data_IF_464574837960
#
_entry.id   IF_464574837960
#
_cell.length_a   1.000
_cell.length_b   1.000
_cell.length_c   1.000
_cell.angle_alpha   90.00
_cell.angle_beta   90.00
_cell.angle_gamma   90.00
#
_symmetry.space_group_name_H-M   'P 1'
#
loop_
_entity.id
_entity.type
_entity.pdbx_description
1 polymer ?
#
# COMPACT_ATOMS: atom_id res chain seq x y z
N UNK A 1 -8.95 -0.92 -11.52
CA UNK A 1 -8.66 -2.42 -11.91
C UNK A 1 -9.73 -3.14 -11.68
N UNK A 2 -9.93 -4.55 -12.33
CA UNK A 2 -11.00 -5.55 -12.39
C UNK A 2 -12.32 -4.66 -12.19
N UNK A 3 -12.86 -4.10 -12.84
CA UNK A 3 -13.85 -3.23 -12.81
C UNK A 3 -14.39 -2.30 -12.24
N UNK A 4 -13.54 -2.33 -10.70
CA UNK A 4 -13.93 -1.16 -9.85
C UNK A 4 -14.05 0.53 -10.48
N UNK A 5 -14.42 0.83 -9.77
CA UNK A 5 -14.23 2.24 -9.70
C UNK A 5 -13.43 3.22 -8.71
N UNK A 6 -12.76 4.22 -9.14
CA UNK A 6 -12.21 4.95 -8.02
C UNK A 6 -12.87 6.18 -7.67
N UNK A 7 -13.61 6.30 -6.16
CA UNK A 7 -14.24 7.03 -6.24
C UNK A 7 -13.25 8.17 -5.55
N UNK A 8 -13.39 9.11 -6.27
CA UNK A 8 -12.54 10.45 -5.60
C UNK A 8 -13.19 11.60 -5.77
N UNK A 9 -13.92 12.26 -5.28
CA UNK A 9 -14.71 13.41 -5.28
C UNK A 9 -13.62 14.70 -5.29
N UNK A 10 -14.20 15.49 -6.05
CA UNK A 10 -13.17 16.99 -6.42
C UNK A 10 -12.87 17.36 -4.75
N UNK A 11 -11.56 17.67 -4.84
CA UNK A 11 -11.56 18.74 -3.37
C UNK A 11 -11.33 18.01 -1.91
N UNK A 12 -11.53 16.50 -2.08
CA UNK A 12 -11.60 15.53 -0.80
C UNK A 12 -10.31 14.81 -0.45
N UNK A 13 -9.66 14.93 -1.42
CA UNK A 13 -8.65 14.04 -0.80
C UNK A 13 -7.56 14.37 -1.91
N UNK A 14 -5.74 13.45 -1.58
CA UNK A 14 -4.95 14.11 -2.44
C UNK A 14 -4.38 12.70 -3.16
N UNK A 15 -4.28 12.70 -4.66
CA UNK A 15 -4.24 12.35 -5.98
C UNK A 15 -2.84 12.65 -6.65
N UNK A 16 -2.15 11.73 -6.68
CA UNK A 16 -1.19 11.74 -7.38
C UNK A 16 0.09 10.41 -7.79
N UNK A 17 1.11 11.16 -8.86
CA UNK A 17 1.83 9.86 -8.94
C UNK A 17 3.04 10.14 -9.63
N UNK A 18 4.26 9.64 -8.98
CA UNK A 18 5.70 9.57 -9.57
C UNK A 18 5.81 8.69 -10.51
N UNK A 19 6.44 8.85 -11.29
CA UNK A 19 7.22 8.34 -12.28
C UNK A 19 8.67 8.76 -11.55
N UNK A 20 9.61 7.27 -11.76
CA UNK A 20 10.76 7.09 -11.21
C UNK A 20 11.46 5.86 -12.31
N UNK A 21 12.78 6.25 -12.43
CA UNK A 21 13.41 5.20 -13.11
C UNK A 21 14.15 4.45 -12.08
N UNK A 22 14.41 3.07 -11.93
CA UNK A 22 15.16 2.25 -10.76
C UNK A 22 16.32 2.09 -11.39
N UNK A 23 17.59 2.51 -10.47
CA UNK A 23 19.15 2.37 -10.43
C UNK A 23 19.66 0.76 -10.63
N UNK A 24 18.59 -0.06 -10.24
CA UNK A 24 18.49 -1.45 -10.20
C UNK A 24 17.84 -2.03 -10.26
N UNK A 25 18.07 -3.39 -10.96
CA UNK A 25 17.38 -4.47 -10.87
C UNK A 25 16.19 -4.49 -10.18
N UNK A 26 15.00 -4.30 -10.78
CA UNK A 26 13.75 -4.72 -10.07
C UNK A 26 13.30 -6.14 -9.98
N UNK A 27 13.59 -6.79 -8.63
CA UNK A 27 13.19 -8.22 -8.91
C UNK A 27 11.71 -8.36 -8.27
N UNK A 28 11.36 -7.38 -7.64
CA UNK A 28 10.21 -7.68 -7.52
C UNK A 28 9.29 -5.94 -7.02
N UNK A 29 8.38 -5.63 -7.41
CA UNK A 29 7.42 -4.68 -7.32
C UNK A 29 6.48 -4.52 -6.45
N UNK A 30 6.61 -5.85 -5.41
CA UNK A 30 5.85 -5.57 -3.93
C UNK A 30 6.95 -5.31 -3.15
N UNK A 31 8.23 -4.95 -3.34
CA UNK A 31 9.11 -4.44 -2.54
C UNK A 31 8.82 -2.74 -2.51
N UNK A 32 8.90 -2.03 -3.85
CA UNK A 32 8.69 -0.89 -4.04
C UNK A 32 7.16 -0.25 -3.62
N UNK A 33 5.95 -1.53 -3.76
CA UNK A 33 4.82 -0.74 -3.30
C UNK A 33 4.63 -0.89 -1.65
N UNK A 34 5.60 -2.05 -1.06
CA UNK A 34 5.62 -2.04 0.19
C UNK A 34 6.38 -1.10 1.15
N UNK A 35 7.30 -0.50 0.08
CA UNK A 35 8.10 0.48 0.76
C UNK A 35 7.40 1.94 0.60
N UNK A 36 6.48 2.22 -0.51
CA UNK A 36 5.59 3.09 -0.34
C UNK A 36 4.63 3.10 0.07
N UNK A 37 4.03 2.27 0.94
CA UNK A 37 3.21 1.96 1.96
C UNK A 37 3.96 2.71 3.28
N UNK A 38 4.93 2.38 3.32
CA UNK A 38 5.64 2.75 4.66
C UNK A 38 6.37 4.59 4.43
N UNK A 39 6.64 4.60 3.45
CA UNK A 39 6.91 6.65 3.21
C UNK A 39 4.81 6.98 3.77
N UNK A 40 4.04 6.64 3.13
CA UNK A 40 3.28 7.25 3.20
C UNK A 40 2.75 7.13 4.62
N UNK A 41 2.69 6.16 5.69
CA UNK A 41 2.22 6.26 6.86
C UNK A 41 2.90 6.74 7.51
N UNK A 42 4.61 6.96 7.48
CA UNK A 42 5.55 7.85 8.14
C UNK A 42 5.18 9.32 7.87
N UNK A 43 4.95 9.72 6.81
CA UNK A 43 4.76 11.05 6.42
C UNK A 43 3.28 11.89 7.50
N UNK A 44 2.14 10.47 7.24
CA UNK A 44 1.21 11.03 7.83
C UNK A 44 1.40 11.54 9.24
N UNK A 45 2.00 9.98 10.02
CA UNK A 45 2.61 10.09 11.06
C UNK A 45 3.22 11.58 11.47
N UNK A 46 4.36 12.14 10.94
CA UNK A 46 5.50 12.92 10.96
C UNK A 46 4.68 14.09 10.53
N UNK A 47 3.54 14.53 9.78
CA UNK A 47 2.45 15.82 9.52
C UNK A 47 1.41 16.14 10.24
N UNK A 48 1.00 15.09 10.82
CA UNK A 48 -0.61 14.99 11.57
C UNK A 48 -0.52 14.54 13.50
N UNK A 49 0.71 13.87 13.31
CA UNK A 49 0.35 12.92 14.67
C UNK A 49 0.01 11.52 14.76
N UNK A 50 -0.81 11.26 13.61
CA UNK A 50 -2.16 9.93 13.25
C UNK A 50 -1.14 8.75 12.82
N UNK A 51 -1.73 7.43 14.00
CA UNK A 51 -1.21 6.58 14.02
C UNK A 51 -2.02 5.83 12.32
N UNK A 52 -1.64 5.28 11.50
CA UNK A 52 -2.18 4.70 10.44
C UNK A 52 -1.40 2.97 10.35
N UNK A 53 -2.32 2.09 9.63
CA UNK A 53 -1.73 0.96 9.25
C UNK A 53 -1.95 0.12 8.23
N UNK A 54 -0.73 -0.77 7.88
CA UNK A 54 -0.90 -1.09 6.59
C UNK A 54 -1.72 -2.14 6.47
N UNK A 55 -2.32 -2.44 5.69
CA UNK A 55 -2.90 -3.38 5.28
C UNK A 55 -2.39 -4.48 4.00
N UNK A 56 -1.30 -5.64 4.20
CA UNK A 56 -0.73 -5.89 2.44
C UNK A 56 -1.81 -6.04 1.59
N UNK A 57 -0.96 -5.43 0.58
CA UNK A 57 0.15 -4.88 0.96
C UNK A 57 0.38 -3.37 0.35
N UNK A 58 -0.57 -2.67 -0.33
CA UNK A 58 -0.75 -1.41 -0.27
C UNK A 58 -2.13 -0.42 0.36
N UNK A 59 -3.03 -1.09 1.08
CA UNK A 59 -3.68 -0.39 1.12
C UNK A 59 -3.63 0.33 2.65
N UNK A 60 -3.71 1.75 3.31
CA UNK A 60 -3.48 2.13 4.61
C UNK A 60 -4.84 2.12 5.26
N UNK A 61 -4.84 1.91 6.18
CA UNK A 61 -6.44 1.77 7.09
C UNK A 61 -6.12 2.96 8.32
N UNK A 62 -7.46 3.89 8.70
CA UNK A 62 -7.23 4.60 10.23
C UNK A 62 -8.67 4.18 10.58
N UNK A 63 -8.77 3.75 11.82
CA UNK A 63 -9.50 3.07 12.63
C UNK A 63 -10.66 2.19 11.88
N UNK A 64 -10.00 1.15 11.40
CA UNK A 64 -10.63 0.22 10.65
C UNK A 64 -10.84 0.27 9.14
N UNK A 65 -10.83 1.58 8.57
CA UNK A 65 -10.99 2.14 7.53
C UNK A 65 -10.00 2.29 6.38
N UNK A 66 -10.06 2.33 4.78
CA UNK A 66 -9.10 2.56 4.36
C UNK A 66 -9.12 3.88 4.10
N UNK A 67 -8.12 4.37 4.26
CA UNK A 67 -8.02 5.83 4.22
C UNK A 67 -6.51 5.92 2.50
N UNK A 68 -5.91 5.54 2.60
CA UNK A 68 -5.27 5.32 1.26
C UNK A 68 -4.94 4.13 0.37
N UNK A 69 -5.25 4.38 -0.57
CA UNK A 69 -4.60 3.22 -1.30
C UNK A 69 -3.10 3.50 -2.73
N UNK A 70 -2.46 2.74 -2.69
CA UNK A 70 -1.55 2.57 -3.47
C UNK A 70 -1.37 1.95 -4.93
N UNK A 71 -0.87 1.97 -6.00
CA UNK A 71 -0.98 1.47 -7.31
C UNK A 71 0.55 1.69 -7.93
N UNK A 72 1.26 0.44 -7.55
CA UNK A 72 2.41 0.49 -8.74
C UNK A 72 2.47 -0.68 -9.55
N UNK A 73 3.15 0.17 -10.98
CA UNK A 73 3.08 0.13 -12.15
C UNK A 73 4.84 -0.19 -12.79
N UNK A 74 4.65 -1.07 -13.24
CA UNK A 74 6.20 -1.30 -14.20
C UNK A 74 6.05 -0.88 -15.49
N UNK A 75 6.78 -0.20 -16.39
CA UNK A 75 6.82 0.25 -17.56
C UNK A 75 8.37 -0.77 -17.95
N UNK A 76 7.94 -1.70 -18.66
CA UNK A 76 8.96 -2.36 -19.01
C UNK A 76 9.21 -2.45 -21.00
N UNK A 77 10.79 -2.02 -21.27
CA UNK A 77 10.65 -2.56 -22.30
C UNK A 77 10.77 -3.58 -23.03
N UNK A 78 9.80 -3.57 -24.19
CA UNK A 78 9.86 -4.49 -24.72
C UNK A 78 11.22 -6.22 -25.50
N UNK A 79 12.21 -5.21 -25.91
CA UNK A 79 13.08 -5.60 -26.00
C UNK A 79 14.73 -6.28 -25.69
N UNK A 80 14.54 -5.20 -24.15
CA UNK A 80 15.28 -5.81 -23.06
C UNK A 80 14.64 -6.32 -22.61
N UNK A 81 13.37 -6.63 -22.18
CA UNK A 81 12.63 -6.94 -21.12
C UNK A 81 12.73 -6.56 -19.93
N UNK A 82 13.70 -5.12 -19.93
CA UNK A 82 14.18 -4.48 -18.29
C UNK A 82 13.19 -3.57 -17.93
N UNK A 83 12.76 -3.77 -16.55
CA UNK A 83 11.66 -2.15 -16.24
C UNK A 83 12.61 -0.95 -16.54
N UNK A 84 12.21 0.02 -17.18
CA UNK A 84 12.88 1.15 -18.04
C UNK A 84 12.13 2.54 -16.93
N UNK A 85 10.41 1.95 -16.49
CA UNK A 85 10.31 3.48 -15.64
C UNK A 85 9.23 2.46 -14.41
N UNK A 86 8.95 3.07 -13.39
CA UNK A 86 7.77 2.79 -12.56
C UNK A 86 6.94 3.67 -12.15
N UNK A 87 6.09 3.66 -12.33
CA UNK A 87 4.76 4.97 -12.12
C UNK A 87 4.29 4.13 -10.16
N UNK A 88 4.25 5.04 -9.59
CA UNK A 88 3.55 4.87 -8.16
C UNK A 88 2.25 6.02 -7.79
N UNK A 89 1.20 5.25 -8.23
CA UNK A 89 0.42 6.20 -8.15
C UNK A 89 -0.53 5.88 -6.19
N UNK A 90 -0.73 7.28 -5.79
CA UNK A 90 -0.55 7.43 -4.24
C UNK A 90 -2.24 7.75 -4.72
N UNK A 91 -3.27 7.70 -3.51
CA UNK A 91 -4.67 8.59 -3.73
C UNK A 91 -5.20 8.25 -1.72
N UNK A 92 -5.15 9.35 -1.14
CA UNK A 92 -5.82 9.60 0.00
C UNK A 92 -6.30 10.19 0.25
N UNK A 93 -7.38 10.03 1.24
CA UNK A 93 -8.59 10.82 1.73
C UNK A 93 -8.77 11.85 2.87
N UNK A 94 -8.61 12.99 2.31
CA UNK A 94 -8.65 13.73 3.30
C UNK A 94 -9.35 14.81 4.00
N UNK A 95 -10.40 14.53 3.56
CA UNK A 95 -11.47 15.22 3.99
C UNK A 95 -12.94 14.61 3.84
N UNK A 96 -14.54 14.76 4.79
CA UNK A 96 -14.91 13.46 4.86
C UNK A 96 -16.28 14.26 3.27
N UNK A 97 -16.22 13.19 2.30
CA UNK A 97 -17.23 13.38 1.51
C UNK A 97 -18.37 12.75 1.48
N UNK A 98 -19.65 13.21 0.50
CA UNK A 98 -20.75 12.39 0.22
C UNK A 98 -20.41 10.92 0.11
N UNK A 99 -20.72 9.70 0.59
CA UNK A 99 -20.52 8.78 -0.01
C UNK A 99 -21.21 7.63 -0.21
N UNK A 100 -21.42 7.11 -1.32
CA UNK A 100 -22.45 5.98 -1.45
C UNK A 100 -22.75 5.40 -0.19
N UNK A 101 -23.95 4.47 0.04
CA UNK A 101 -23.81 3.55 0.89
C UNK A 101 -22.85 2.47 1.38
N UNK A 102 -22.80 2.45 0.03
CA UNK A 102 -22.01 1.08 0.15
C UNK A 102 -20.64 1.19 0.23
N UNK A 103 -19.72 2.38 0.43
CA UNK A 103 -18.65 2.83 0.89
C UNK A 103 -18.17 3.53 2.36
N UNK A 104 -19.63 3.51 2.57
CA UNK A 104 -19.51 4.99 4.53
C UNK A 104 -18.81 3.87 5.68
N UNK A 105 -18.95 2.38 5.19
CA UNK A 105 -18.16 1.56 6.34
C UNK A 105 -16.73 1.50 6.00
N UNK A 106 -16.32 1.31 4.67
CA UNK A 106 -15.17 1.11 4.38
C UNK A 106 -14.25 2.21 3.87
N UNK A 107 -14.29 3.20 4.04
CA UNK A 107 -13.50 4.59 3.38
C UNK A 107 -13.19 5.46 4.94
N UNK A 108 -12.18 5.41 5.20
CA UNK A 108 -11.47 7.07 5.86
C UNK A 108 -10.77 8.05 5.24
N UNK A 109 -11.13 8.50 6.48
CA UNK A 109 -10.27 10.09 6.04
C UNK A 109 -9.36 10.45 7.31
N UNK A 110 -8.26 11.45 6.46
CA UNK A 110 -7.66 12.17 7.87
C UNK A 110 -8.06 12.60 8.79
N UNK A 111 -8.81 13.82 8.03
CA UNK A 111 -9.57 14.94 8.71
C UNK A 111 -8.98 16.17 8.94
N UNK A 112 -8.45 16.37 7.68
CA UNK A 112 -7.17 17.09 7.88
C UNK A 112 -7.60 18.33 6.31
N UNK A 113 -7.22 19.62 6.89
CA UNK A 113 -7.37 20.90 5.45
C UNK A 113 -6.44 20.52 4.91
N UNK A 114 -6.83 21.32 3.84
CA UNK A 114 -6.00 21.13 2.34
C UNK A 114 -4.93 22.01 2.36
N UNK A 115 -4.52 22.89 2.83
CA UNK A 115 -3.10 23.21 2.71
C UNK A 115 -2.03 22.20 3.35
N UNK A 116 -2.41 20.73 3.76
CA UNK A 116 -1.24 19.85 3.84
C UNK A 116 -1.05 18.83 2.90
N UNK A 117 -1.77 19.42 1.89
CA UNK A 117 -1.50 18.59 0.53
C UNK A 117 0.09 18.77 0.26
N UNK A 118 0.70 19.86 0.15
CA UNK A 118 2.03 19.98 -0.40
C UNK A 118 2.99 19.26 0.42
N UNK A 119 2.48 19.96 1.91
CA UNK A 119 3.58 19.41 1.96
C UNK A 119 4.10 18.14 2.35
N UNK A 120 2.36 17.46 2.66
CA UNK A 120 2.47 15.93 2.29
C UNK A 120 3.14 14.80 1.01
N UNK A 121 2.40 15.41 0.14
CA UNK A 121 3.29 15.28 -1.58
C UNK A 121 4.69 15.45 -1.11
N UNK A 122 5.67 16.50 -0.60
CA UNK A 122 6.69 16.55 -0.92
C UNK A 122 7.63 15.89 0.21
N UNK A 123 7.15 15.19 1.56
CA UNK A 123 7.33 14.90 2.37
C UNK A 123 7.31 13.23 1.55
N UNK A 124 6.48 12.48 1.53
CA UNK A 124 6.02 11.35 0.75
C UNK A 124 7.33 10.91 -0.23
N UNK A 125 7.10 12.26 -1.37
CA UNK A 125 8.41 12.06 -2.20
C UNK A 125 9.94 11.94 -1.95
N UNK A 126 9.80 13.12 -0.88
CA UNK A 126 10.95 12.92 -0.57
C UNK A 126 11.80 11.34 0.67
N UNK A 127 11.23 11.14 0.82
CA UNK A 127 11.17 9.19 1.19
C UNK A 127 11.19 8.13 0.21
N UNK A 128 10.15 8.40 -0.86
CA UNK A 128 10.10 7.70 -2.01
C UNK A 128 11.86 7.50 -3.07
N UNK A 129 12.29 8.72 -3.04
CA UNK A 129 13.88 9.20 -3.47
C UNK A 129 14.53 8.16 -2.90
N UNK A 130 14.38 7.65 -1.39
CA UNK A 130 15.45 7.04 -1.17
C UNK A 130 14.99 5.74 -0.80
N UNK A 131 14.45 4.85 -1.87
CA UNK A 131 14.36 3.76 -1.63
C UNK A 131 15.48 2.84 -2.53
N UNK A 132 16.39 3.25 -3.38
CA UNK A 132 17.48 2.01 -3.15
C UNK A 132 18.57 2.28 -2.36
N UNK A 133 18.59 3.12 -1.27
CA UNK A 133 19.02 3.13 0.06
C UNK A 133 18.54 2.10 1.18
N UNK A 134 17.21 2.54 0.92
CA UNK A 134 16.51 1.53 2.13
C UNK A 134 15.46 0.84 1.68
N UNK A 135 15.95 -0.09 0.02
CA UNK A 135 15.38 -1.23 0.17
C UNK A 135 15.05 -2.78 1.09
N UNK A 136 16.67 -2.39 1.37
CA UNK A 136 16.90 -3.60 2.28
C UNK A 136 16.72 -3.86 4.03
N UNK A 137 16.27 -2.42 4.05
CA UNK A 137 15.97 -2.18 5.88
C UNK A 137 14.77 -2.21 5.98
N UNK A 138 14.28 -1.43 5.21
CA UNK A 138 12.63 -0.61 5.42
C UNK A 138 11.03 -2.53 5.67
N UNK A 139 11.66 -3.27 5.71
CA UNK A 139 11.06 -4.70 6.11
C UNK A 139 10.21 -4.54 7.31
N UNK A 140 11.04 -4.09 8.47
CA UNK A 140 10.90 -4.34 9.50
C UNK A 140 9.70 -2.57 10.17
N UNK A 141 9.71 -1.87 9.49
CA UNK A 141 9.67 -0.50 9.63
C UNK A 141 7.47 -0.95 9.25
N UNK A 142 8.14 -1.64 7.92
CA UNK A 142 6.49 -2.38 7.09
C UNK A 142 5.62 -3.37 8.13
N UNK A 143 6.36 -3.98 8.80
CA UNK A 143 6.11 -5.29 9.75
C UNK A 143 5.96 -4.44 11.14
N UNK A 144 5.97 -3.37 11.60
CA UNK A 144 5.52 -2.02 12.91
C UNK A 144 4.19 -2.00 12.36
N UNK A 145 3.86 -1.37 11.15
CA UNK A 145 2.87 -0.90 10.80
C UNK A 145 1.58 -1.73 10.56
N UNK A 146 2.10 -3.29 9.83
CA UNK A 146 1.02 -3.93 9.68
C UNK A 146 -0.11 -4.45 10.32
N UNK A 147 -1.14 -4.00 9.48
CA UNK A 147 -2.71 -4.63 10.05
C UNK A 147 -2.98 -5.69 10.43
N UNK A 148 -1.92 -6.80 9.65
CA UNK A 148 -2.74 -8.36 9.40
C UNK A 148 -1.56 -9.05 10.00
N UNK A 149 -0.26 -8.74 10.47
CA UNK A 149 0.37 -9.92 11.01
C UNK A 149 -0.35 -10.49 12.01
N UNK A 150 -0.07 -11.44 12.34
CA UNK A 150 -0.62 -12.57 13.69
C UNK A 150 -1.84 -12.95 13.83
N UNK A 151 -3.02 -12.40 12.48
CA UNK A 151 -3.86 -12.31 12.48
C UNK A 151 -4.49 -13.56 10.99
N UNK A 152 -6.07 -13.92 11.59
CA UNK A 152 -6.60 -15.28 10.18
C UNK A 152 -7.10 -14.33 9.33
N UNK A 153 -6.59 -14.38 8.05
CA UNK A 153 -6.98 -13.81 6.98
C UNK A 153 -7.50 -15.08 5.73
N UNK A 154 -8.40 -14.52 4.96
CA UNK A 154 -9.08 -14.91 3.86
C UNK A 154 -7.81 -14.39 2.34
N UNK A 155 -7.48 -15.32 1.88
CA UNK A 155 -6.87 -14.38 0.51
C UNK A 155 -6.94 -15.68 -0.49
N UNK A 156 -7.15 -15.19 -1.98
CA UNK A 156 -7.66 -15.42 -3.18
C UNK A 156 -6.14 -15.76 -4.17
N UNK A 157 -6.08 -17.11 -4.55
CA UNK A 157 -4.65 -18.10 -5.55
C UNK A 157 -5.89 -18.44 -6.30
N UNK A 158 -5.14 -17.93 -8.03
CA UNK A 158 -5.75 -18.99 -8.61
C UNK A 158 -7.55 -19.13 -8.81
N UNK A 159 -8.28 -17.68 -8.18
CA UNK A 159 -9.39 -17.85 -8.56
C UNK A 159 -10.15 -18.80 -7.16
N UNK A 160 -9.64 -19.50 -6.23
CA UNK A 160 -9.94 -19.82 -5.64
C UNK A 160 -9.68 -19.35 -3.79
N UNK A 161 -10.60 -19.03 -2.80
CA UNK A 161 -10.40 -19.00 -1.37
C UNK A 161 -9.79 -20.09 -0.71
N UNK A 162 -8.91 -19.19 0.04
CA UNK A 162 -7.92 -19.90 1.36
C UNK A 162 -8.55 -19.38 2.34
N UNK A 163 -7.85 -19.86 3.36
CA UNK A 163 -7.97 -19.02 5.12
C UNK A 163 -6.61 -19.91 5.49
N UNK A 164 -6.01 -18.66 6.35
CA UNK A 164 -4.88 -18.98 7.10
C UNK A 164 -4.25 -17.82 7.86
N UNK A 165 -3.13 -18.50 8.44
CA UNK A 165 -2.47 -17.08 9.57
C UNK A 165 -1.26 -16.01 8.86
N UNK A 166 -1.48 -15.43 8.67
CA UNK A 166 -0.40 -13.90 8.32
C UNK A 166 0.37 -14.22 9.23
N UNK A 167 1.63 -14.94 9.00
CA UNK A 167 2.89 -15.18 10.25
C UNK A 167 4.02 -14.02 10.29
N UNK A 168 3.91 -13.54 8.67
CA UNK A 168 5.15 -12.39 9.21
C UNK A 168 5.17 -12.41 7.15
N UNK A 169 5.65 -11.31 7.14
CA UNK A 169 6.83 -10.54 5.69
C UNK A 169 8.23 -10.92 5.64
N UNK A 170 8.04 -11.37 4.04
CA UNK A 170 9.78 -11.59 3.71
C UNK A 170 10.46 -10.31 3.37
N UNK A 171 11.75 -10.53 3.05
CA UNK A 171 12.67 -9.71 2.75
C UNK A 171 12.16 -8.58 0.98
N UNK A 172 11.37 -9.20 0.54
CA UNK A 172 11.26 -8.77 -0.70
C UNK A 172 9.22 -8.23 -0.66
N UNK A 173 8.80 -8.30 0.45
CA UNK A 173 7.89 -7.57 0.86
C UNK A 173 6.43 -8.88 0.53
N UNK A 174 6.56 -10.08 0.34
CA UNK A 174 5.86 -11.20 0.38
C UNK A 174 5.20 -11.41 1.74
N UNK A 175 3.83 -11.76 1.14
CA UNK A 175 3.48 -11.91 3.12
C UNK A 175 3.20 -14.29 3.21
N UNK A 176 3.75 -13.94 4.44
CA UNK A 176 3.92 -15.46 4.49
C UNK A 176 2.54 -15.65 5.56
N UNK A 177 2.08 -17.08 5.21
CA UNK A 177 0.64 -17.30 5.40
C UNK A 177 1.21 -18.91 5.72
N UNK A 178 0.29 -19.23 7.20
CA UNK A 178 0.38 -20.74 7.28
C UNK A 178 -1.18 -20.94 7.01
N UNK A 179 -1.43 -22.08 6.36
CA UNK A 179 -2.75 -22.82 6.02
C UNK A 179 -2.64 -24.34 6.59
N UNK A 180 -3.39 -24.76 7.65
CA UNK A 180 -2.80 -26.03 8.26
C UNK A 180 -1.51 -26.35 8.53
N UNK A 181 -0.58 -27.45 7.78
CA UNK A 181 0.66 -27.66 7.94
C UNK A 181 1.41 -27.06 6.72
N UNK A 182 0.70 -25.91 5.74
CA UNK A 182 1.86 -25.85 5.03
C UNK A 182 2.13 -24.19 5.05
N UNK A 183 2.67 -24.00 5.06
CA UNK A 183 3.20 -22.25 4.46
C UNK A 183 3.39 -21.47 2.85
N UNK A 184 2.91 -21.12 2.53
CA UNK A 184 2.83 -20.30 1.16
C UNK A 184 3.30 -18.95 1.10
N UNK A 185 4.13 -18.42 0.57
CA UNK A 185 4.36 -16.96 0.29
C UNK A 185 3.64 -16.01 -0.75
N UNK A 186 2.82 -15.22 -0.68
CA UNK A 186 2.11 -14.10 -1.14
C UNK A 186 2.93 -13.02 -1.99
N UNK A 187 3.02 -13.03 -3.57
CA UNK A 187 3.43 -11.96 -3.54
C UNK A 187 2.60 -10.85 -4.59
N UNK A 188 1.01 -11.57 -4.57
CA UNK A 188 0.23 -10.26 -5.13
C UNK A 188 -1.19 -11.18 -4.44
N UNK A 189 -1.98 -10.19 -5.35
CA UNK A 189 -3.31 -10.50 -4.09
C UNK A 189 -3.74 -9.49 -3.29
N UNK A 190 -5.55 -9.98 -2.86
CA UNK A 190 -5.93 -9.27 -2.31
C UNK A 190 -6.28 -10.13 -1.33
N UNK A 191 -6.40 -9.72 0.23
CA UNK A 191 -6.20 -10.59 1.70
C UNK A 191 -7.75 -9.66 2.53
N UNK A 192 -8.76 -10.53 3.05
CA UNK A 192 -9.44 -9.86 3.90
C UNK A 192 -9.32 -10.24 5.32
N UNK A 193 -9.45 -9.54 6.29
CA UNK A 193 -9.45 -10.46 7.54
C UNK A 193 -10.31 -10.70 7.88
N UNK A 194 -10.28 -12.16 8.27
CA UNK A 194 -11.62 -12.87 8.85
C UNK A 194 -11.74 -12.73 10.52
N UNK A 195 -12.78 -12.56 11.05
CA UNK A 195 -13.66 -11.99 11.98
C UNK A 195 -13.88 -13.48 12.88
#
# INVERSE_FOLDING_TARGET
RNGRNFYSPKGTGLYFSLVTSPKSDLTSAVGITSYAAVCVVEAIKELTGTDTKIKWVNDIYLDGKKLCGILTEAVSDFETGTVSNIIIGIGINLKTATLPDTLKDKVGFLEYDLPIKNELISLIVKKLLKYDEERNSFIGRYKKYSLVLGKDIKYTKNNTEFYGTALDIDRDGGLIVKSGNSTTVLKSGEISLYL
#
